data_IF_977201284833
#
_entry.id   IF_977201284833
#
_cell.length_a   1.000
_cell.length_b   1.000
_cell.length_c   1.000
_cell.angle_alpha   90.00
_cell.angle_beta   90.00
_cell.angle_gamma   90.00
#
_symmetry.space_group_name_H-M   'P 1'
#
loop_
_entity.id
_entity.type
_entity.pdbx_description
1 polymer ?
#
# COMPACT_ATOMS: atom_id res chain seq x y z
N UNK A 1 8.25 -13.35 -5.04
CA UNK A 1 7.04 -13.18 -5.81
C UNK A 1 7.07 -13.89 -7.13
N UNK A 2 6.26 -13.96 -8.00
CA UNK A 2 6.13 -15.38 -8.78
C UNK A 2 5.89 -14.26 -10.17
N UNK A 3 6.17 -12.83 -10.30
CA UNK A 3 5.34 -12.07 -11.33
C UNK A 3 5.87 -12.45 -12.65
N UNK A 4 7.16 -13.18 -12.92
CA UNK A 4 7.67 -13.65 -14.41
C UNK A 4 7.43 -15.46 -14.58
N UNK A 5 6.73 -16.11 -13.81
CA UNK A 5 6.09 -17.19 -13.90
C UNK A 5 4.81 -17.16 -14.74
N UNK A 6 4.97 -18.14 -16.00
CA UNK A 6 4.71 -18.38 -17.01
C UNK A 6 3.02 -18.79 -16.01
N UNK A 7 2.09 -19.39 -15.40
CA UNK A 7 1.38 -19.66 -14.37
C UNK A 7 0.87 -18.12 -14.08
N UNK A 8 1.51 -17.01 -13.62
CA UNK A 8 1.26 -15.93 -13.00
C UNK A 8 -0.13 -15.22 -13.67
N UNK A 9 -0.11 -15.22 -14.81
CA UNK A 9 -1.15 -14.77 -16.25
C UNK A 9 -2.62 -15.06 -15.31
N UNK A 10 -2.44 -16.97 -15.41
CA UNK A 10 -3.35 -17.82 -15.81
C UNK A 10 -4.02 -17.40 -14.23
N UNK A 11 -3.24 -17.45 -13.26
CA UNK A 11 -3.74 -17.50 -11.94
C UNK A 11 -4.44 -16.23 -11.81
N UNK A 12 -3.90 -15.26 -12.11
CA UNK A 12 -4.48 -13.63 -12.22
C UNK A 12 -6.28 -13.68 -12.73
N UNK A 13 -6.09 -14.45 -14.16
CA UNK A 13 -7.45 -14.36 -14.39
C UNK A 13 -8.28 -15.14 -14.22
N UNK A 14 -7.82 -16.65 -13.50
CA UNK A 14 -8.78 -17.50 -12.49
C UNK A 14 -9.83 -16.66 -11.78
N UNK A 15 -8.60 -16.07 -10.47
CA UNK A 15 -8.77 -15.43 -9.43
C UNK A 15 -9.61 -14.60 -9.80
N UNK A 16 -9.86 -13.05 -10.40
CA UNK A 16 -10.21 -12.55 -10.94
C UNK A 16 -11.93 -12.79 -11.56
N UNK A 17 -12.12 -14.27 -11.65
CA UNK A 17 -13.41 -14.42 -12.20
C UNK A 17 -14.64 -14.49 -11.02
N UNK A 18 -14.13 -14.20 -9.84
CA UNK A 18 -14.60 -13.89 -8.72
C UNK A 18 -15.56 -12.84 -8.43
N UNK A 19 -15.05 -12.00 -9.53
CA UNK A 19 -15.29 -10.21 -9.60
C UNK A 19 -16.63 -10.28 -10.03
N UNK A 20 -17.07 -11.20 -11.15
CA UNK A 20 -18.41 -11.12 -11.84
C UNK A 20 -19.55 -11.00 -10.73
N UNK A 21 -19.39 -11.52 -9.28
CA UNK A 21 -20.52 -11.72 -8.33
C UNK A 21 -20.84 -10.05 -8.48
N UNK A 22 -19.83 -9.00 -8.06
CA UNK A 22 -20.34 -7.69 -7.47
C UNK A 22 -20.00 -6.60 -9.01
N UNK A 23 -19.77 -7.19 -9.95
CA UNK A 23 -19.42 -5.77 -11.01
C UNK A 23 -20.23 -5.03 -11.42
N UNK A 24 -21.84 -5.18 -10.91
CA UNK A 24 -22.75 -4.09 -11.35
C UNK A 24 -22.90 -3.53 -10.21
N UNK A 25 -22.18 -3.78 -8.79
CA UNK A 25 -23.03 -3.07 -7.71
C UNK A 25 -22.52 -1.73 -7.49
N UNK A 26 -23.53 -1.03 -7.33
CA UNK A 26 -22.67 0.55 -7.62
C UNK A 26 -22.41 0.88 -5.66
N UNK A 27 -22.45 0.37 -5.15
CA UNK A 27 -22.02 0.95 -3.90
C UNK A 27 -20.57 -0.14 -3.43
N UNK A 28 -20.37 -0.53 -4.76
CA UNK A 28 -18.52 -1.59 -4.58
C UNK A 28 -17.91 -0.13 -5.26
N UNK A 29 -16.57 0.46 -3.68
CA UNK A 29 -15.76 1.52 -4.11
C UNK A 29 -14.74 0.88 -5.51
N UNK A 30 -14.55 -0.18 -4.92
CA UNK A 30 -12.88 -0.70 -5.78
C UNK A 30 -12.39 -2.16 -5.15
N UNK A 31 -11.73 -2.76 -5.90
CA UNK A 31 -10.50 -3.68 -5.58
C UNK A 31 -9.26 -3.94 -4.86
N UNK A 32 -8.75 -4.05 -3.83
CA UNK A 32 -7.54 -4.24 -3.95
C UNK A 32 -6.94 -5.17 -4.18
N UNK A 33 -5.90 -5.95 -4.72
CA UNK A 33 -5.52 -6.96 -5.34
C UNK A 33 -4.37 -8.01 -4.30
N UNK A 34 -3.98 -7.30 -3.24
CA UNK A 34 -2.92 -7.82 -2.22
C UNK A 34 -2.88 -7.18 -1.03
N UNK A 35 -2.00 -7.69 -0.15
CA UNK A 35 -1.72 -6.29 1.23
C UNK A 35 -0.46 -6.68 1.07
N UNK A 36 0.66 -5.59 1.43
CA UNK A 36 2.27 -5.21 1.64
C UNK A 36 2.82 -5.75 0.96
N UNK A 37 3.07 -6.51 -0.05
CA UNK A 37 3.89 -7.06 -1.28
C UNK A 37 4.92 -6.59 -0.76
N UNK A 38 6.10 -7.77 -1.04
CA UNK A 38 7.66 -7.27 -0.91
C UNK A 38 8.28 -6.57 -2.17
N UNK A 39 7.58 -5.37 -2.84
CA UNK A 39 8.35 -4.75 -3.82
C UNK A 39 9.61 -4.15 -3.17
N UNK A 40 10.94 -5.21 -3.16
CA UNK A 40 11.63 -4.44 -2.40
C UNK A 40 12.59 -3.34 -3.10
N UNK A 41 13.65 -2.58 -2.78
CA UNK A 41 14.54 -2.13 -3.50
C UNK A 41 15.55 -2.66 -3.82
N UNK A 42 15.68 -3.52 -3.39
CA UNK A 42 16.99 -5.40 -3.49
C UNK A 42 16.97 -6.01 -4.70
N UNK A 43 15.46 -6.09 -5.55
CA UNK A 43 14.82 -6.88 -5.94
C UNK A 43 15.28 -7.24 -7.16
N UNK A 44 16.44 -6.94 -7.94
CA UNK A 44 17.36 -7.72 -8.81
C UNK A 44 18.51 -8.42 -8.15
N UNK A 45 18.71 -8.04 -7.20
CA UNK A 45 19.60 -9.01 -6.13
C UNK A 45 19.09 -10.47 -5.87
N UNK A 46 17.67 -9.54 -5.18
CA UNK A 46 17.20 -10.87 -4.56
C UNK A 46 16.41 -11.72 -5.51
N UNK A 47 15.86 -11.95 -6.80
CA UNK A 47 15.63 -12.34 -7.87
C UNK A 47 16.68 -13.45 -8.48
N UNK A 48 18.16 -12.80 -8.02
CA UNK A 48 19.48 -13.60 -9.03
C UNK A 48 19.85 -14.60 -7.81
N UNK A 49 19.12 -14.52 -6.49
CA UNK A 49 19.26 -15.97 -5.61
C UNK A 49 18.95 -16.31 -5.53
N UNK A 50 17.87 -16.37 -6.45
CA UNK A 50 16.65 -17.71 -6.58
C UNK A 50 17.52 -18.72 -7.18
N UNK A 51 16.79 -20.12 -7.35
CA UNK A 51 17.21 -21.52 -8.24
C UNK A 51 17.60 -20.72 -9.17
N UNK A 52 18.53 -21.39 -10.79
CA UNK A 52 18.56 -21.16 -11.98
C UNK A 52 17.52 -21.50 -12.65
N UNK A 53 16.78 -22.60 -12.30
CA UNK A 53 15.23 -22.78 -13.15
C UNK A 53 14.61 -22.11 -12.54
N UNK A 54 14.39 -21.23 -11.73
CA UNK A 54 12.97 -20.34 -11.45
C UNK A 54 13.01 -18.98 -12.43
N UNK A 55 12.02 -18.93 -13.17
CA UNK A 55 11.39 -18.01 -14.21
C UNK A 55 11.37 -16.97 -13.75
N UNK A 56 11.65 -16.80 -12.15
CA UNK A 56 12.41 -15.04 -11.67
C UNK A 56 14.01 -14.78 -11.60
N UNK A 57 14.59 -15.58 -11.66
CA UNK A 57 15.92 -15.78 -12.09
C UNK A 57 16.59 -15.44 -13.52
N UNK A 58 16.08 -16.48 -14.40
CA UNK A 58 16.27 -16.40 -15.50
C UNK A 58 16.29 -14.78 -16.11
N UNK A 59 14.86 -14.28 -15.51
CA UNK A 59 14.65 -13.09 -16.10
C UNK A 59 15.22 -11.75 -15.66
N UNK A 60 15.71 -11.99 -14.37
CA UNK A 60 16.61 -11.32 -14.00
C UNK A 60 17.81 -10.95 -14.58
N UNK A 61 18.43 -12.48 -14.64
CA UNK A 61 19.51 -13.04 -15.43
C UNK A 61 19.66 -12.32 -16.55
N UNK A 62 19.03 -12.27 -17.78
CA UNK A 62 19.27 -12.15 -18.94
C UNK A 62 18.80 -10.82 -19.11
N UNK A 63 17.45 -9.85 -18.52
CA UNK A 63 17.67 -8.34 -18.02
C UNK A 63 18.79 -7.64 -18.30
N UNK A 64 19.51 -8.27 -16.84
CA UNK A 64 21.01 -7.84 -16.11
C UNK A 64 21.94 -7.77 -17.14
N UNK A 65 22.08 -8.80 -17.91
CA UNK A 65 22.95 -9.01 -19.45
C UNK A 65 23.11 -8.66 -20.12
N UNK A 66 21.47 -7.98 -20.72
CA UNK A 66 21.23 -7.33 -21.52
C UNK A 66 21.72 -5.81 -21.16
N UNK A 67 21.70 -5.63 -20.20
CA UNK A 67 22.49 -4.42 -19.69
C UNK A 67 24.01 -3.62 -19.70
N UNK A 68 24.56 -5.25 -19.99
CA UNK A 68 26.39 -4.80 -20.46
C UNK A 68 26.52 -4.63 -21.76
N UNK A 69 27.43 -3.65 -21.68
CA UNK A 69 27.76 -3.55 -22.83
C UNK A 69 29.11 -4.08 -23.52
N UNK A 70 29.71 -4.51 -24.49
CA UNK A 70 30.75 -5.50 -24.65
C UNK A 70 32.38 -5.27 -23.98
N UNK A 71 32.73 -4.08 -23.61
CA UNK A 71 33.48 -3.69 -22.54
C UNK A 71 33.50 -4.08 -21.46
N UNK A 72 31.88 -3.48 -20.83
CA UNK A 72 31.93 -3.98 -18.95
C UNK A 72 31.56 -5.49 -18.97
N UNK A 73 31.89 -6.07 -19.50
CA UNK A 73 30.99 -7.76 -19.65
C UNK A 73 31.59 -8.65 -18.73
N UNK A 74 32.89 -8.26 -17.89
CA UNK A 74 33.39 -8.92 -16.95
C UNK A 74 33.73 -8.91 -15.33
N UNK A 75 33.09 -6.92 -15.17
CA UNK A 75 33.46 -6.61 -14.08
C UNK A 75 32.22 -6.00 -12.98
N UNK A 76 31.11 -5.47 -14.23
CA UNK A 76 30.21 -4.43 -13.45
C UNK A 76 29.52 -5.33 -12.85
N UNK A 77 29.22 -4.49 -11.66
CA UNK A 77 28.64 -4.87 -10.45
C UNK A 77 27.09 -4.00 -10.56
N UNK A 78 26.69 -4.82 -9.76
CA UNK A 78 24.77 -4.63 -9.80
C UNK A 78 25.30 -3.33 -8.63
N UNK A 79 24.26 -1.45 -9.02
CA UNK A 79 24.79 -0.53 -9.07
C UNK A 79 22.89 -0.63 -8.56
N UNK A 80 22.50 1.04 -7.56
CA UNK A 80 21.46 1.33 -7.41
C UNK A 80 20.26 1.49 -8.82
N UNK A 81 20.83 2.01 -9.50
CA UNK A 81 20.31 2.19 -11.37
C UNK A 81 19.53 1.16 -11.47
N UNK A 82 20.59 -0.12 -11.45
CA UNK A 82 20.04 -1.37 -12.00
C UNK A 82 18.73 -1.85 -11.29
N UNK A 83 18.84 -2.06 -9.56
CA UNK A 83 18.27 -1.96 -8.69
C UNK A 83 16.67 -1.49 -8.87
N UNK A 84 16.80 -0.19 -8.71
CA UNK A 84 15.62 1.21 -9.44
C UNK A 84 14.67 0.74 -10.89
N UNK A 85 15.62 0.12 -11.35
CA UNK A 85 14.94 0.13 -12.54
C UNK A 85 14.23 -1.29 -12.73
N UNK A 86 14.59 -2.43 -12.38
CA UNK A 86 14.21 -3.74 -12.41
C UNK A 86 13.07 -3.91 -11.03
N UNK A 87 13.32 -2.97 -10.14
CA UNK A 87 12.24 -3.25 -8.99
C UNK A 87 10.80 -2.46 -9.46
N UNK A 88 10.86 -1.49 -10.53
CA UNK A 88 10.03 -0.87 -11.29
C UNK A 88 9.03 -1.56 -12.39
N UNK A 89 10.12 -2.61 -12.96
CA UNK A 89 9.68 -3.81 -13.72
C UNK A 89 8.57 -4.96 -13.01
N UNK A 90 9.31 -5.12 -12.20
CA UNK A 90 8.63 -5.88 -11.21
C UNK A 90 7.28 -5.58 -10.82
N UNK A 91 7.41 -4.30 -9.78
CA UNK A 91 5.96 -3.67 -9.75
C UNK A 91 4.85 -3.20 -11.29
N UNK A 92 5.38 -2.86 -12.36
CA UNK A 92 5.10 -2.93 -13.48
C UNK A 92 3.91 -4.26 -14.06
N UNK A 93 4.91 -5.04 -14.18
CA UNK A 93 4.52 -6.40 -14.50
C UNK A 93 3.55 -6.72 -13.70
N UNK A 94 3.85 -6.79 -12.29
CA UNK A 94 2.83 -6.92 -11.37
C UNK A 94 1.19 -6.40 -11.24
N UNK A 95 1.26 -4.75 -11.57
CA UNK A 95 0.09 -4.02 -11.57
C UNK A 95 -0.55 -4.49 -12.83
N UNK A 96 0.17 -4.43 -13.79
CA UNK A 96 -0.73 -4.86 -15.31
C UNK A 96 -1.14 -6.18 -15.48
N UNK A 97 -0.77 -7.10 -15.30
CA UNK A 97 -1.21 -8.01 -15.30
C UNK A 97 -2.90 -8.46 -14.07
N UNK A 98 -2.81 -8.20 -13.11
CA UNK A 98 -4.11 -8.09 -12.33
C UNK A 98 -4.78 -7.04 -12.64
N UNK A 99 -4.26 -5.44 -13.33
CA UNK A 99 -5.16 -4.90 -13.69
C UNK A 99 -6.23 -4.95 -14.99
N UNK A 100 -5.68 -6.00 -15.60
CA UNK A 100 -5.78 -6.34 -17.26
C UNK A 100 -6.87 -7.74 -16.63
N UNK A 101 -6.48 -8.56 -15.69
CA UNK A 101 -7.53 -9.62 -15.40
C UNK A 101 -8.67 -8.95 -14.14
N UNK A 102 -8.79 -7.81 -13.44
CA UNK A 102 -9.94 -7.53 -12.45
C UNK A 102 -10.48 -6.55 -14.09
N UNK A 103 -10.34 -5.82 -14.76
CA UNK A 103 -10.87 -4.98 -16.16
C UNK A 103 -11.55 -5.99 -16.93
N UNK A 104 -11.07 -7.51 -17.03
CA UNK A 104 -11.41 -8.20 -17.76
C UNK A 104 -13.13 -8.98 -17.13
N UNK A 105 -13.73 -8.90 -15.99
CA UNK A 105 -14.27 -9.25 -14.89
C UNK A 105 -15.17 -8.12 -14.52
N UNK A 106 -14.59 -7.31 -14.27
CA UNK A 106 -15.28 -5.96 -13.67
C UNK A 106 -14.53 -4.64 -14.64
N UNK A 107 -15.31 -4.23 -15.16
CA UNK A 107 -14.43 -2.89 -15.84
C UNK A 107 -15.27 -1.33 -15.20
N UNK A 108 -15.96 -2.23 -14.31
CA UNK A 108 -17.00 -1.07 -13.73
C UNK A 108 -16.09 0.01 -12.36
N UNK A 109 -15.73 -0.71 -11.67
CA UNK A 109 -15.15 -0.13 -10.26
C UNK A 109 -13.46 -0.44 -10.57
N UNK A 110 -12.98 0.71 -9.47
CA UNK A 110 -11.68 1.08 -9.52
C UNK A 110 -10.61 0.03 -9.03
N UNK A 111 -9.58 -0.57 -9.70
CA UNK A 111 -8.46 -1.27 -9.29
C UNK A 111 -7.71 -0.46 -8.22
N UNK A 112 -7.81 -0.70 -7.14
CA UNK A 112 -7.10 -0.27 -5.72
C UNK A 112 -6.05 0.09 -5.00
N UNK A 113 -4.85 -0.83 -6.51
CA UNK A 113 -3.59 -1.14 -5.97
C UNK A 113 -3.22 -2.37 -5.20
N UNK A 114 -2.18 -2.58 -4.24
CA UNK A 114 -1.59 -3.63 -3.25
C UNK A 114 -1.56 -2.99 -2.05
N UNK A 115 -1.98 -2.20 -1.50
CA UNK A 115 -1.30 -1.85 -0.32
C UNK A 115 -0.13 -1.27 -0.06
N UNK A 116 0.68 -0.84 -0.63
CA UNK A 116 2.09 -0.32 -1.03
C UNK A 116 2.50 -0.40 0.85
N UNK A 117 3.47 -0.55 1.12
CA UNK A 117 4.06 -0.62 2.87
C UNK A 117 5.73 -0.01 3.16
N UNK A 118 5.95 0.01 3.90
CA UNK A 118 7.25 -0.04 4.96
C UNK A 118 8.02 0.47 3.53
N UNK A 119 9.33 -0.54 3.61
CA UNK A 119 10.59 -0.43 2.60
C UNK A 119 9.91 -0.42 1.16
N UNK A 120 8.60 -0.87 0.71
CA UNK A 120 8.04 -0.62 -0.19
C UNK A 120 8.22 0.23 -1.14
N UNK A 121 7.80 1.57 -0.03
CA UNK A 121 7.17 3.04 -0.37
C UNK A 121 8.26 3.85 -1.30
N UNK A 122 9.26 3.29 -2.49
CA UNK A 122 10.42 4.13 -2.79
C UNK A 122 9.98 3.80 -4.61
N UNK A 123 10.45 4.97 -5.06
CA UNK A 123 10.31 5.56 -6.52
C UNK A 123 9.91 4.79 -7.50
N UNK A 124 10.61 3.34 -7.65
CA UNK A 124 10.42 2.48 -8.60
C UNK A 124 9.14 1.48 -8.10
N UNK A 125 8.58 1.31 -7.47
CA UNK A 125 7.08 0.89 -6.50
C UNK A 125 6.23 1.65 -7.26
N UNK A 126 6.16 3.04 -6.78
CA UNK A 126 5.28 3.74 -7.55
C UNK A 126 5.23 4.27 -9.22
N UNK A 127 6.74 4.57 -9.96
CA UNK A 127 6.48 4.52 -11.44
C UNK A 127 6.24 2.71 -11.89
N UNK A 128 6.40 1.87 -11.20
CA UNK A 128 5.32 0.36 -11.81
C UNK A 128 3.86 0.62 -11.65
N UNK A 129 3.25 1.30 -10.34
CA UNK A 129 2.04 1.35 -10.35
C UNK A 129 1.11 2.28 -11.17
N UNK A 130 1.26 2.69 -12.14
CA UNK A 130 0.78 3.25 -13.48
C UNK A 130 -0.63 2.65 -13.51
N UNK A 131 -0.80 1.43 -13.94
CA UNK A 131 -2.07 0.64 -14.45
C UNK A 131 -2.88 0.84 -13.19
N UNK A 132 -2.89 0.83 -11.92
CA UNK A 132 -3.52 1.25 -10.78
C UNK A 132 -4.69 2.68 -11.03
N UNK A 133 -5.91 2.29 -10.80
CA UNK A 133 -6.95 3.74 -10.97
C UNK A 133 -6.10 4.72 -9.54
N UNK A 134 -6.04 3.83 -8.62
CA UNK A 134 -5.78 4.83 -7.30
C UNK A 134 -4.53 4.02 -6.57
N UNK A 135 -3.72 4.40 -6.15
CA UNK A 135 -2.41 4.25 -5.36
C UNK A 135 -3.15 3.89 -3.83
N UNK A 136 -3.06 2.70 -3.54
CA UNK A 136 -3.27 2.61 -1.87
C UNK A 136 -1.59 2.38 -0.73
N UNK A 137 -1.78 3.13 0.23
CA UNK A 137 -0.78 2.98 1.08
C UNK A 137 -1.12 3.17 2.68
N UNK A 138 -0.29 1.57 2.90
CA UNK A 138 0.06 1.64 4.51
C UNK A 138 1.08 2.82 5.39
N UNK A 139 0.26 3.57 5.78
CA UNK A 139 0.97 4.54 6.32
C UNK A 139 1.82 4.98 7.63
N UNK A 140 2.43 3.75 8.22
CA UNK A 140 2.69 3.71 9.16
C UNK A 140 4.20 4.36 9.79
N UNK A 141 4.62 4.69 11.20
CA UNK A 141 5.42 5.22 11.86
C UNK A 141 5.63 6.65 11.06
N UNK A 142 4.26 7.31 11.11
CA UNK A 142 4.46 8.88 10.73
C UNK A 142 3.87 9.11 11.39
N UNK A 143 4.18 10.44 12.57
CA UNK A 143 3.02 11.22 13.69
C UNK A 143 2.55 11.87 12.65
N UNK A 144 2.84 12.45 11.70
CA UNK A 144 2.02 14.08 10.96
C UNK A 144 3.17 13.49 8.94
N UNK A 145 1.83 13.96 8.34
CA UNK A 145 1.97 13.95 7.33
C UNK A 145 3.00 14.45 6.21
N UNK A 146 4.09 13.78 5.71
CA UNK A 146 5.03 14.24 4.76
C UNK A 146 4.58 14.07 3.62
N UNK A 147 4.48 16.07 3.56
CA UNK A 147 3.92 16.65 2.14
C UNK A 147 4.65 15.94 0.78
N UNK A 148 5.84 16.55 0.79
CA UNK A 148 6.51 16.77 -0.03
C UNK A 148 7.07 14.84 -0.77
N UNK A 149 7.00 13.72 0.21
CA UNK A 149 7.09 12.48 0.16
C UNK A 149 5.68 11.91 -0.64
N UNK A 150 4.32 12.58 -0.19
CA UNK A 150 3.24 12.30 -1.05
C UNK A 150 2.69 12.98 -2.42
N UNK A 151 3.56 13.93 -2.56
CA UNK A 151 3.68 14.84 -3.21
C UNK A 151 4.35 14.08 -4.72
N UNK A 152 5.81 13.44 -4.40
CA UNK A 152 6.51 12.74 -4.94
C UNK A 152 6.07 11.01 -5.01
N UNK A 153 4.95 10.64 -4.47
CA UNK A 153 4.81 9.26 -4.66
C UNK A 153 3.28 9.47 -5.85
N UNK A 154 2.64 10.69 -5.96
CA UNK A 154 1.67 10.78 -6.85
C UNK A 154 2.23 11.10 -8.45
N UNK A 155 3.36 11.62 -7.98
CA UNK A 155 4.11 11.98 -9.50
C UNK A 155 4.91 11.69 -10.19
N UNK A 156 5.23 9.93 -9.15
CA UNK A 156 6.06 9.25 -10.00
C UNK A 156 4.89 8.15 -10.48
N UNK A 157 3.33 8.07 -9.81
CA UNK A 157 2.69 6.82 -10.33
C UNK A 157 1.50 7.51 -11.35
N UNK A 158 1.83 8.93 -11.05
CA UNK A 158 0.29 9.66 -12.00
C UNK A 158 -0.66 9.42 -11.50
N UNK A 159 -1.43 8.77 -10.47
CA UNK A 159 -2.41 8.74 -9.56
C UNK A 159 -2.72 9.23 -8.21
N UNK A 160 -4.02 9.29 -8.15
CA UNK A 160 -4.61 9.57 -6.74
C UNK A 160 -3.80 8.46 -5.14
N UNK A 161 -3.91 8.89 -4.21
CA UNK A 161 -3.62 8.48 -2.86
C UNK A 161 -4.32 7.74 -2.12
N UNK A 162 -4.32 6.59 -1.91
CA UNK A 162 -5.44 6.45 -0.36
C UNK A 162 -4.88 5.75 0.38
N UNK A 163 -4.93 6.24 1.45
CA UNK A 163 -4.08 5.96 2.66
C UNK A 163 -5.01 4.71 3.43
N UNK A 164 -4.55 3.46 3.01
CA UNK A 164 -5.33 2.36 3.52
C UNK A 164 -5.18 1.82 4.65
N UNK A 165 -4.09 2.07 5.46
CA UNK A 165 -4.14 1.65 6.74
C UNK A 165 -2.79 2.61 7.54
N UNK A 166 -3.49 3.28 8.69
CA UNK A 166 -2.60 3.85 10.07
C UNK A 166 -3.47 3.69 11.02
N UNK A 167 -2.36 3.67 12.53
CA UNK A 167 -3.59 3.65 13.57
C UNK A 167 -2.61 4.38 14.85
N UNK A 168 -2.73 4.59 16.00
CA UNK A 168 -2.74 4.12 17.26
C UNK A 168 -3.19 4.09 18.18
N UNK A 169 -2.42 3.13 18.93
CA UNK A 169 -3.25 2.13 19.88
C UNK A 169 -2.87 2.78 21.51
N UNK A 170 -3.74 2.44 22.38
CA UNK A 170 -3.55 2.84 23.68
C UNK A 170 -3.24 1.66 24.41
N UNK A 171 -2.54 1.59 25.35
CA UNK A 171 -2.13 0.51 26.44
C UNK A 171 -2.41 0.81 27.54
N UNK A 172 -2.92 -0.86 27.80
CA UNK A 172 -3.47 -0.50 29.81
C UNK A 172 -2.32 -0.49 30.91
N UNK A 173 -0.96 -0.67 30.21
CA UNK A 173 0.13 -0.94 30.87
C UNK A 173 1.56 -0.08 29.93
N UNK A 174 2.50 0.08 30.25
CA UNK A 174 3.68 0.72 29.86
C UNK A 174 4.12 -0.88 29.60
N UNK A 175 4.13 -1.86 30.16
CA UNK A 175 5.06 -3.33 29.69
C UNK A 175 3.82 -4.37 29.16
N UNK A 176 2.56 -3.54 28.73
CA UNK A 176 1.87 -4.38 27.71
C UNK A 176 2.96 -5.29 26.47
N UNK A 177 2.63 -6.41 26.56
CA UNK A 177 3.01 -7.05 25.37
C UNK A 177 1.83 -6.70 24.17
N UNK A 178 2.12 -5.61 23.50
CA UNK A 178 1.13 -5.11 22.05
C UNK A 178 2.38 -5.23 20.72
N UNK A 179 1.95 -5.78 20.04
CA UNK A 179 2.23 -6.08 18.52
C UNK A 179 1.83 -4.77 17.36
N UNK A 180 2.37 -5.13 16.39
CA UNK A 180 2.17 -3.88 15.15
C UNK A 180 2.57 -2.38 15.08
N UNK A 181 2.05 -2.04 14.37
CA UNK A 181 3.15 -0.82 13.98
C UNK A 181 2.63 0.65 14.31
N UNK A 182 1.54 0.72 14.98
CA UNK A 182 0.80 1.73 15.30
C UNK A 182 1.40 2.37 16.49
N UNK A 183 1.86 4.06 16.74
CA UNK A 183 2.49 4.62 17.57
C UNK A 183 1.47 4.06 19.44
N UNK A 184 2.21 4.09 19.94
CA UNK A 184 1.94 3.97 21.58
C UNK A 184 1.76 5.34 21.69
N UNK A 185 0.38 5.38 22.11
CA UNK A 185 -0.54 6.74 23.12
C UNK A 185 -0.90 6.40 24.27
N UNK A 186 -1.08 7.46 25.61
CA UNK A 186 -1.57 7.01 26.46
C UNK A 186 -2.97 6.61 26.89
N UNK A 187 -3.95 7.23 25.92
CA UNK A 187 -5.48 7.29 26.27
C UNK A 187 -5.94 7.19 24.95
N UNK A 188 -7.50 6.60 24.83
CA UNK A 188 -8.44 6.90 24.11
C UNK A 188 -8.57 8.33 23.16
N UNK A 189 -8.52 9.32 23.91
CA UNK A 189 -8.61 10.27 23.42
C UNK A 189 -7.14 10.83 22.55
N UNK A 190 -5.76 10.31 23.23
CA UNK A 190 -4.77 10.74 22.47
C UNK A 190 -4.78 9.80 21.23
N UNK A 191 -5.52 8.73 21.09
CA UNK A 191 -5.30 8.03 19.60
C UNK A 191 -6.45 9.08 18.94
N UNK A 192 -7.64 9.35 19.28
CA UNK A 192 -8.53 10.49 18.64
C UNK A 192 -7.75 11.79 18.42
N UNK A 193 -6.77 12.46 18.99
CA UNK A 193 -6.06 13.92 18.53
C UNK A 193 -5.00 13.22 17.79
N UNK A 194 -4.58 11.85 17.88
CA UNK A 194 -3.60 11.33 16.22
C UNK A 194 -4.45 11.29 15.53
N UNK A 195 -5.70 10.64 15.43
CA UNK A 195 -6.79 10.68 14.15
C UNK A 195 -6.44 12.20 13.73
N UNK A 196 -7.16 13.16 14.15
CA UNK A 196 -7.38 14.75 14.00
C UNK A 196 -5.86 14.66 13.04
N UNK A 197 -4.44 14.93 13.62
CA UNK A 197 -3.68 15.15 12.75
C UNK A 197 -3.16 14.82 12.03
N UNK A 198 -3.20 13.66 11.86
CA UNK A 198 -3.11 12.76 10.74
C UNK A 198 -3.98 13.19 9.56
N UNK A 199 -5.32 12.97 9.99
CA UNK A 199 -6.40 13.32 8.91
C UNK A 199 -6.30 14.68 8.61
N UNK A 200 -5.91 15.74 9.15
CA UNK A 200 -6.07 16.89 9.10
C UNK A 200 -4.90 17.35 7.72
N UNK A 201 -3.53 16.30 8.07
CA UNK A 201 -2.81 16.33 7.16
C UNK A 201 -3.18 15.69 5.51
N UNK A 202 -3.87 15.22 5.69
CA UNK A 202 -4.53 14.17 4.84
C UNK A 202 -5.30 14.82 4.33
N UNK A 203 -6.12 15.46 4.89
CA UNK A 203 -7.21 16.63 4.23
C UNK A 203 -6.21 18.09 3.28
N UNK A 204 -4.87 18.49 3.59
CA UNK A 204 -3.98 19.11 2.94
C UNK A 204 -3.24 18.74 1.84
N UNK A 205 -3.35 17.19 1.52
CA UNK A 205 -2.49 16.75 0.61
C UNK A 205 -3.49 17.00 -0.78
N UNK A 206 -3.73 17.08 -1.88
CA UNK A 206 -4.89 17.54 -2.85
C UNK A 206 -4.58 15.86 -3.70
N UNK A 207 -4.15 15.33 -3.75
CA UNK A 207 -3.39 14.24 -4.56
C UNK A 207 -4.21 12.88 -3.41
N UNK A 208 -4.42 12.96 -2.22
CA UNK A 208 -4.63 12.20 -1.17
C UNK A 208 -6.38 11.85 -1.46
N UNK A 209 -7.25 10.70 -1.69
CA UNK A 209 -8.45 10.95 -1.77
C UNK A 209 -9.14 9.94 -0.81
N UNK A 210 -8.57 9.90 0.21
CA UNK A 210 -9.20 9.51 1.04
C UNK A 210 -8.65 8.98 2.58
N UNK A 211 -8.83 7.86 3.42
CA UNK A 211 -8.30 7.31 4.26
C UNK A 211 -9.17 6.04 5.29
N UNK A 212 -8.10 5.02 5.51
CA UNK A 212 -8.64 3.91 6.33
C UNK A 212 -8.27 3.63 7.56
N UNK A 213 -9.13 3.44 8.60
CA UNK A 213 -8.02 3.62 10.04
C UNK A 213 -8.16 2.30 10.18
N UNK A 214 -7.24 1.31 10.67
CA UNK A 214 -6.70 -0.51 10.74
C UNK A 214 -7.08 0.06 12.46
N UNK A 215 -7.65 -0.73 12.87
CA UNK A 215 -9.12 -1.54 11.75
C UNK A 215 -10.38 -1.28 12.64
N UNK A 216 -11.13 -2.39 12.91
CA UNK A 216 -12.80 -1.81 13.47
C UNK A 216 -12.26 -1.95 14.85
N UNK A 217 -11.92 -3.77 15.20
CA UNK A 217 -11.67 -3.80 16.49
C UNK A 217 -11.34 -5.30 16.38
N UNK A 218 -11.81 -5.83 17.81
CA UNK A 218 -11.02 -7.20 18.26
C UNK A 218 -9.64 -7.55 18.87
N UNK A 219 -9.46 -6.67 19.31
CA UNK A 219 -8.00 -6.64 20.08
C UNK A 219 -8.13 -7.13 20.91
N UNK A 220 -7.04 -7.62 21.37
CA UNK A 220 -7.09 -9.29 23.03
C UNK A 220 -7.16 -8.06 24.01
N UNK A 221 -7.19 -8.28 25.23
CA UNK A 221 -6.87 -7.91 26.25
C UNK A 221 -5.46 -6.81 26.90
N UNK A 222 -5.59 -5.53 26.94
CA UNK A 222 -4.42 -5.11 27.17
C UNK A 222 -3.89 -3.99 26.42
N UNK A 223 -4.60 -4.04 25.02
CA UNK A 223 -4.27 -3.00 24.24
C UNK A 223 -5.71 -2.33 23.50
N UNK A 224 -5.64 -1.67 22.79
CA UNK A 224 -6.92 -0.93 22.07
C UNK A 224 -6.22 -0.28 20.45
N UNK A 225 -6.23 -0.68 19.55
CA UNK A 225 -6.19 -0.64 18.02
C UNK A 225 -6.91 -0.42 17.04
N UNK A 226 -8.75 -0.41 17.10
CA UNK A 226 -9.51 -0.40 16.49
C UNK A 226 -10.62 0.27 17.50
N UNK A 227 -11.84 0.58 16.55
CA UNK A 227 -12.48 1.68 17.18
C UNK A 227 -13.72 1.06 18.45
N UNK A 228 -13.42 -0.14 18.28
CA UNK A 228 -14.58 -0.83 19.26
C UNK A 228 -13.22 -1.87 20.01
N UNK A 229 -13.63 -2.20 21.29
CA UNK A 229 -13.58 -3.68 22.11
C UNK A 229 -13.54 -4.64 21.67
N UNK A 230 -12.94 -5.65 22.55
CA UNK A 230 -13.22 -7.41 22.07
C UNK A 230 -15.24 -7.46 22.02
N UNK A 231 -15.67 -6.85 23.28
CA UNK A 231 -17.13 -6.97 23.22
C UNK A 231 -18.38 -6.25 22.41
N UNK A 232 -17.36 -5.43 21.16
CA UNK A 232 -17.56 -4.74 20.45
C UNK A 232 -18.10 -2.88 21.28
N UNK A 233 -17.96 -2.86 22.65
CA UNK A 233 -18.60 -1.46 23.15
C UNK A 233 -17.70 -0.40 21.95
N UNK A 234 -18.00 0.56 21.42
CA UNK A 234 -17.26 1.57 21.10
C UNK A 234 -16.29 2.66 22.11
N UNK A 235 -15.16 2.53 21.61
CA UNK A 235 -13.97 3.65 22.16
C UNK A 235 -14.13 5.14 21.60
N UNK A 236 -15.58 5.59 23.10
CA UNK A 236 -16.20 6.95 22.51
C UNK A 236 -15.05 7.92 22.63
N UNK A 237 -13.89 7.79 23.76
CA UNK A 237 -13.21 9.54 23.19
C UNK A 237 -12.48 9.58 21.86
N UNK A 238 -11.96 8.24 21.69
CA UNK A 238 -11.68 8.25 20.09
C UNK A 238 -12.36 8.62 19.23
N UNK A 239 -13.49 8.11 19.30
CA UNK A 239 -14.86 8.47 18.05
C UNK A 239 -15.73 9.66 18.41
N UNK A 240 -15.40 10.01 19.15
CA UNK A 240 -16.17 11.36 18.88
C UNK A 240 -15.17 12.40 18.38
N UNK A 241 -13.98 12.49 18.87
CA UNK A 241 -12.83 12.93 17.66
C UNK A 241 -12.31 12.84 16.28
N UNK A 242 -12.73 11.65 16.04
CA UNK A 242 -12.61 10.69 14.76
C UNK A 242 -14.07 11.53 13.78
N UNK A 243 -15.42 11.61 14.33
CA UNK A 243 -16.51 11.98 14.51
C UNK A 243 -16.38 13.47 14.02
N UNK A 244 -16.04 14.46 15.23
CA UNK A 244 -15.88 15.68 14.77
C UNK A 244 -14.96 16.03 13.30
N UNK A 245 -14.17 15.33 13.60
CA UNK A 245 -13.52 15.97 11.94
C UNK A 245 -13.95 15.46 10.72
N UNK A 246 -15.06 14.03 10.57
CA UNK A 246 -15.17 13.48 9.68
C UNK A 246 -16.63 14.18 9.50
N UNK A 247 -17.09 15.00 9.91
CA UNK A 247 -18.30 15.77 9.79
C UNK A 247 -17.54 16.82 8.51
N UNK A 248 -16.79 17.03 8.72
CA UNK A 248 -16.16 18.69 8.03
C UNK A 248 -15.49 18.41 7.03
N UNK A 249 -14.97 16.76 6.55
CA UNK A 249 -14.36 16.97 5.58
C UNK A 249 -14.48 17.23 3.98
N UNK A 250 -15.55 17.64 3.54
CA UNK A 250 -15.96 18.23 2.28
C UNK A 250 -16.09 19.57 2.58
N UNK A 251 -16.41 19.88 3.54
CA UNK A 251 -16.24 21.58 3.71
C UNK A 251 -14.67 22.25 3.69
N UNK A 252 -14.04 21.56 4.51
CA UNK A 252 -12.82 21.60 4.95
C UNK A 252 -11.61 21.49 3.41
N UNK A 253 -12.14 20.21 2.45
CA UNK A 253 -11.52 20.05 1.20
C UNK A 253 -12.18 20.96 0.22
N UNK A 254 -13.07 21.59 0.25
CA UNK A 254 -13.56 22.82 -0.78
C UNK A 254 -12.97 24.44 -0.54
N UNK A 255 -12.64 24.47 0.48
CA UNK A 255 -11.77 25.60 0.61
C UNK A 255 -10.15 26.00 0.01
N UNK A 256 -9.74 24.94 0.22
CA UNK A 256 -8.28 24.50 -0.32
C UNK A 256 -8.18 24.93 -1.89
#
# INVERSE_FOLDING_TARGET
MPVFDAEFETFCDEHARQLRDVKDDPWLLGHFSDNELPFRPDSLTNFLTLPENDAGHQFAKKWFESRLDAETRVDRQINSEDQAAFAQIVAHRYYSVVAKAIRKYDPNHLYLGSRIHGRCLHEATFRGSTPVDVVSVNYYHRWSVEHDRMTSWAKWSGRPLLVSEWYAQSLAAADTDASGAGFRVRSGRDRGLFYQNLALGLLRQPECVGWHWFKYGGDGSGFCKGIVDRRYSPHTDTLELMGELNRQVYHMRSQQ
#
